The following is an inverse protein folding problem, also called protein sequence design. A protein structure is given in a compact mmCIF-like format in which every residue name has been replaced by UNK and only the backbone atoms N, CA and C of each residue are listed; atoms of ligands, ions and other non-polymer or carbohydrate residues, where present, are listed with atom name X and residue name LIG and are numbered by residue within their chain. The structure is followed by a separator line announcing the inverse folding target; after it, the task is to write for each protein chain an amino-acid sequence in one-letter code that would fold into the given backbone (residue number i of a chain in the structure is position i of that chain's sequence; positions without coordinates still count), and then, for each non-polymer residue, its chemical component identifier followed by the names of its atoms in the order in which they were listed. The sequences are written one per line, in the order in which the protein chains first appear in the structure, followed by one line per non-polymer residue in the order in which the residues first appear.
data_IF_475466593977
#
_entry.id   IF_475466593977
#
_cell.length_a   1.000
_cell.length_b   1.000
_cell.length_c   1.000
_cell.angle_alpha   90.00
_cell.angle_beta   90.00
_cell.angle_gamma   90.00
#
_symmetry.space_group_name_H-M   'P 1'
#
loop_
_entity.id
_entity.type
_entity.pdbx_description
1 polymer ?
#
# COMPACT_ATOMS: atom_id res chain seq x y z
N UNK A 1 8.30 -26.02 -7.86
CA UNK A 1 8.40 -24.40 -8.06
C UNK A 1 8.86 -24.40 -6.63
N UNK A 2 10.04 -23.15 -6.35
CA UNK A 2 10.47 -22.71 -5.23
C UNK A 2 9.60 -21.15 -5.41
N UNK A 3 9.40 -20.84 -3.85
CA UNK A 3 8.92 -19.67 -3.69
C UNK A 3 9.54 -18.22 -3.27
N UNK A 4 9.48 -17.45 -3.42
CA UNK A 4 10.14 -15.94 -2.93
C UNK A 4 8.95 -15.48 -2.91
N UNK A 5 8.92 -14.53 -1.42
CA UNK A 5 8.60 -13.64 -0.59
C UNK A 5 9.21 -12.35 -0.48
N UNK A 6 8.83 -11.34 -1.01
CA UNK A 6 9.24 -9.65 -0.93
C UNK A 6 8.63 -9.19 0.16
N UNK A 7 9.02 -8.34 1.12
CA UNK A 7 8.35 -7.09 1.94
C UNK A 7 8.43 -6.22 1.38
N UNK A 8 7.76 -4.79 0.82
CA UNK A 8 8.19 -3.77 0.75
C UNK A 8 6.81 -2.71 0.69
N UNK A 9 7.09 -1.38 0.84
CA UNK A 9 6.43 -0.75 1.04
C UNK A 9 5.15 -0.20 -0.25
N UNK A 10 4.42 -1.36 -0.62
CA UNK A 10 4.17 -1.36 -1.66
C UNK A 10 2.08 -0.40 -1.13
N UNK A 11 1.77 -0.62 0.13
CA UNK A 11 0.71 -0.12 0.36
C UNK A 11 1.04 1.16 0.80
N UNK A 12 2.17 1.79 1.00
CA UNK A 12 2.02 3.34 1.07
C UNK A 12 1.58 4.28 0.20
N UNK A 13 0.81 3.90 -0.86
CA UNK A 13 0.31 4.97 -1.17
C UNK A 13 1.70 5.94 -1.62
N UNK A 14 2.81 6.04 -1.91
CA UNK A 14 3.62 7.05 -2.02
C UNK A 14 4.04 6.43 -3.71
N UNK A 15 4.53 7.32 -4.73
CA UNK A 15 4.68 7.02 -6.11
C UNK A 15 6.33 6.22 -5.93
N UNK A 16 7.04 6.75 -5.67
CA UNK A 16 8.37 5.65 -5.02
C UNK A 16 8.32 4.83 -4.98
N UNK A 17 7.62 4.35 -3.50
CA UNK A 17 7.63 2.85 -2.91
C UNK A 17 6.69 2.04 -4.00
N UNK A 18 6.14 2.34 -4.45
CA UNK A 18 4.72 1.45 -5.34
C UNK A 18 5.64 0.92 -6.43
N UNK A 19 6.18 1.96 -7.30
CA UNK A 19 6.88 1.59 -8.73
C UNK A 19 8.45 1.08 -8.33
N UNK A 20 8.90 1.08 -7.02
CA UNK A 20 10.02 0.62 -6.75
C UNK A 20 9.71 -1.25 -6.47
N UNK A 21 8.67 -1.48 -6.34
CA UNK A 21 7.68 -2.59 -5.04
C UNK A 21 7.82 -3.02 -7.29
N UNK A 22 6.96 -2.68 -7.54
CA UNK A 22 6.77 -3.02 -9.05
C UNK A 22 7.87 -3.35 -9.81
N UNK A 23 9.16 -2.59 -9.70
CA UNK A 23 10.17 -2.92 -10.77
C UNK A 23 11.11 -4.12 -10.27
N UNK A 24 11.33 -3.87 -8.90
CA UNK A 24 11.61 -5.17 -8.17
C UNK A 24 11.06 -6.42 -8.59
N UNK A 25 9.31 -6.58 -8.43
CA UNK A 25 8.93 -7.71 -8.87
C UNK A 25 8.86 -8.07 -10.33
N UNK A 26 9.14 -6.94 -11.09
CA UNK A 26 9.07 -7.35 -12.69
C UNK A 26 10.31 -7.99 -13.08
N UNK A 27 11.82 -7.28 -12.45
CA UNK A 27 13.03 -8.01 -12.54
C UNK A 27 13.62 -9.63 -12.12
N UNK A 28 12.30 -9.56 -10.58
CA UNK A 28 12.70 -10.93 -9.89
C UNK A 28 12.05 -11.86 -10.99
N UNK A 29 10.80 -11.31 -11.26
CA UNK A 29 10.14 -11.89 -12.16
C UNK A 29 10.47 -12.51 -13.59
N UNK A 30 11.29 -11.68 -14.33
CA UNK A 30 11.99 -11.47 -15.14
C UNK A 30 12.93 -12.79 -15.37
N UNK A 31 14.02 -12.61 -14.15
CA UNK A 31 15.32 -13.41 -14.39
C UNK A 31 14.96 -14.92 -13.74
N UNK A 32 14.14 -14.99 -12.79
CA UNK A 32 14.03 -16.10 -11.56
C UNK A 32 12.46 -16.90 -12.71
N UNK A 33 12.83 -17.36 -13.73
CA UNK A 33 11.74 -18.11 -14.44
C UNK A 33 11.09 -19.02 -13.36
N UNK A 34 12.10 -19.77 -12.94
CA UNK A 34 12.28 -21.23 -11.85
C UNK A 34 11.03 -20.98 -10.60
N UNK A 35 10.72 -19.79 -10.50
CA UNK A 35 10.35 -19.24 -8.97
C UNK A 35 9.20 -18.50 -9.22
N UNK A 36 7.95 -18.54 -8.49
CA UNK A 36 7.01 -17.30 -7.73
C UNK A 36 7.46 -16.85 -7.14
N UNK A 37 7.51 -15.76 -7.32
CA UNK A 37 7.34 -14.35 -6.73
C UNK A 37 6.13 -13.85 -6.39
N UNK A 38 6.45 -13.64 -5.18
CA UNK A 38 5.21 -12.54 -4.93
C UNK A 38 5.61 -11.29 -3.96
N UNK A 39 4.66 -10.67 -3.61
CA UNK A 39 5.02 -9.36 -2.40
C UNK A 39 3.76 -9.86 -1.46
N UNK A 40 4.28 -10.38 -0.61
CA UNK A 40 3.48 -10.19 0.92
C UNK A 40 2.85 -9.36 1.11
N UNK A 41 1.76 -9.26 1.35
CA UNK A 41 0.62 -8.24 1.72
C UNK A 41 0.62 -7.74 3.02
N UNK A 42 2.01 -7.11 3.23
CA UNK A 42 1.61 -6.78 4.87
C UNK A 42 1.21 -5.37 4.65
N UNK A 43 0.42 -5.08 5.81
CA UNK A 43 0.01 -4.06 5.89
C UNK A 43 0.24 -3.43 7.70
N UNK A 44 1.30 -2.46 7.65
CA UNK A 44 1.95 -2.21 9.15
C UNK A 44 0.39 -1.74 10.02
N UNK A 45 0.67 -2.57 11.16
CA UNK A 45 -0.42 -1.81 12.20
C UNK A 45 -0.32 -0.39 11.90
N UNK A 46 -1.44 0.47 12.55
CA UNK A 46 -1.60 1.88 11.97
C UNK A 46 -1.84 2.40 11.03
N UNK A 47 -1.14 1.95 9.90
CA UNK A 47 -1.28 2.25 8.54
C UNK A 47 -2.47 3.00 7.92
N UNK A 48 -3.72 2.11 8.39
CA UNK A 48 -4.75 3.10 8.33
C UNK A 48 -5.12 4.41 8.85
N UNK A 49 -4.56 4.31 9.31
CA UNK A 49 -4.80 5.94 10.37
C UNK A 49 -3.93 6.83 9.99
N UNK A 50 -2.70 6.13 9.46
CA UNK A 50 -1.77 7.23 9.08
C UNK A 50 -2.03 7.71 7.27
N UNK A 51 -2.80 7.02 6.77
CA UNK A 51 -3.13 7.11 5.53
C UNK A 51 -4.73 7.74 5.33
N UNK A 52 -5.52 7.72 6.58
CA UNK A 52 -6.95 8.39 6.38
C UNK A 52 -6.76 9.66 5.70
N UNK A 53 -8.03 10.12 5.13
CA UNK A 53 -7.57 11.45 4.89
C UNK A 53 -8.50 12.60 5.90
N UNK A 54 -9.72 11.79 7.15
CA UNK A 54 -9.55 12.56 7.79
C UNK A 54 -9.05 12.05 8.95
N UNK A 55 -8.55 12.41 10.11
CA UNK A 55 -8.08 12.87 11.13
C UNK A 55 -9.35 12.61 12.94
N UNK A 56 -9.34 11.78 13.48
CA UNK A 56 -9.97 11.43 14.58
C UNK A 56 -10.16 12.95 15.19
N UNK A 57 -11.24 13.54 15.63
CA UNK A 57 -12.12 14.86 16.12
C UNK A 57 -10.92 14.72 17.51
N UNK A 58 -10.02 14.55 18.06
CA UNK A 58 -9.35 14.65 19.32
C UNK A 58 -8.98 15.88 19.88
N UNK A 59 -9.03 17.10 18.74
CA UNK A 59 -8.89 18.54 19.07
C UNK A 59 -9.57 19.46 17.88
N UNK A 60 -9.71 20.71 18.43
CA UNK A 60 -10.01 21.56 17.65
C UNK A 60 -9.34 21.75 16.57
N UNK A 61 -8.31 22.21 16.54
CA UNK A 61 -7.22 21.61 15.34
C UNK A 61 -7.32 20.29 14.37
N UNK A 62 -7.71 19.47 14.84
CA UNK A 62 -7.99 18.13 13.74
C UNK A 62 -9.48 18.23 13.11
N UNK A 63 -10.75 19.27 13.95
CA UNK A 63 -11.87 19.31 13.38
C UNK A 63 -11.19 20.57 12.48
N UNK A 64 -10.81 21.05 12.41
CA UNK A 64 -10.15 22.51 11.31
C UNK A 64 -9.22 22.00 10.20
N UNK A 65 -8.34 20.58 10.64
CA UNK A 65 -7.95 20.35 9.37
C UNK A 65 -9.18 18.94 8.77
N UNK A 66 -9.78 18.64 9.23
CA UNK A 66 -10.71 17.77 8.87
C UNK A 66 -11.81 18.90 7.96
N UNK A 67 -12.41 19.68 7.82
CA UNK A 67 -13.02 20.72 7.08
C UNK A 67 -12.02 21.37 6.05
N UNK A 68 -10.91 21.68 6.08
CA UNK A 68 -10.21 21.59 4.97
C UNK A 68 -9.83 20.48 4.33
N UNK A 69 -10.00 19.49 4.71
CA UNK A 69 -9.52 17.97 3.90
C UNK A 69 -10.83 17.85 3.22
N UNK A 70 -12.29 18.47 3.61
CA UNK A 70 -13.25 18.37 2.52
C UNK A 70 -13.41 19.24 1.28
N UNK A 71 -12.40 19.87 1.00
CA UNK A 71 -12.60 20.74 0.00
C UNK A 71 -11.07 20.09 -1.33
N UNK A 72 -10.41 19.36 -0.49
CA UNK A 72 -9.62 18.63 -1.10
C UNK A 72 -10.19 16.68 -1.16
N UNK A 73 -10.68 17.00 -0.55
CA UNK A 73 -11.71 15.23 -0.29
C UNK A 73 -11.54 14.21 -1.91
N UNK A 74 -11.89 14.91 -3.22
CA UNK A 74 -12.70 14.53 -4.08
C UNK A 74 -10.95 14.10 -4.86
N UNK A 75 -10.23 14.51 -4.66
CA UNK A 75 -9.12 14.76 -5.31
C UNK A 75 -7.81 13.59 -4.66
N UNK A 76 -8.32 13.47 -3.34
CA UNK A 76 -7.44 12.70 -2.56
C UNK A 76 -7.97 11.23 -2.83
N UNK A 77 -9.46 11.14 -2.94
CA UNK A 77 -10.22 9.90 -2.94
C UNK A 77 -9.88 8.93 -4.21
N UNK A 78 -10.09 10.01 -5.27
CA UNK A 78 -9.74 9.62 -7.02
C UNK A 78 -8.15 9.16 -6.73
N UNK A 79 -6.96 9.92 -5.84
CA UNK A 79 -5.43 9.23 -5.76
C UNK A 79 -5.71 8.10 -5.26
N UNK A 80 -6.36 7.86 -4.25
CA UNK A 80 -6.19 6.55 -3.52
C UNK A 80 -6.78 6.00 -4.49
N UNK A 81 -8.10 5.58 -4.68
CA UNK A 81 -8.11 4.49 -6.15
C UNK A 81 -7.61 4.51 -6.79
N UNK A 82 -6.93 5.46 -7.18
CA UNK A 82 -5.68 5.11 -8.49
C UNK A 82 -4.91 4.24 -8.15
N UNK A 83 -4.26 4.18 -6.72
CA UNK A 83 -2.80 3.90 -6.00
C UNK A 83 -3.32 1.89 -5.78
N UNK A 84 -4.53 2.12 -4.95
CA UNK A 84 -5.46 0.92 -4.85
C UNK A 84 -5.72 0.03 -6.41
N UNK A 85 -5.71 0.52 -7.68
CA UNK A 85 -6.31 -0.11 -8.83
C UNK A 85 -4.62 -0.48 -9.40
N UNK A 86 -3.58 0.44 -9.02
CA UNK A 86 -2.65 0.16 -9.86
C UNK A 86 -1.45 -1.49 -8.77
N UNK A 87 -1.99 -1.40 -7.69
CA UNK A 87 -1.49 -2.19 -6.63
C UNK A 87 -2.02 -3.03 -6.63
N UNK A 88 -3.79 -3.40 -7.19
CA UNK A 88 -3.98 -4.70 -7.11
C UNK A 88 -4.53 -5.59 -8.06
N UNK A 89 -4.27 -4.43 -9.49
CA UNK A 89 -3.59 -5.04 -10.58
C UNK A 89 -2.50 -4.98 -11.28
N UNK A 90 -1.80 -4.71 -10.93
CA UNK A 90 -0.14 -4.82 -11.48
C UNK A 90 0.69 -5.36 -10.22
N UNK A 91 0.71 -5.56 -9.11
CA UNK A 91 1.66 -6.21 -8.16
C UNK A 91 0.64 -7.78 -7.80
N UNK A 92 1.91 -8.47 -7.49
CA UNK A 92 1.42 -9.91 -7.69
C UNK A 92 1.36 -10.06 -6.12
N UNK A 93 0.35 -9.90 -5.56
CA UNK A 93 0.54 -10.04 -3.67
C UNK A 93 0.21 -11.43 -3.40
N UNK A 94 0.41 -11.44 -2.61
CA UNK A 94 0.25 -13.19 -1.58
C UNK A 94 -1.46 -12.97 -1.25
N UNK A 95 -2.20 -14.25 -1.26
CA UNK A 95 -3.59 -14.46 -1.35
C UNK A 95 -3.99 -13.83 0.20
N UNK A 96 -2.83 -13.69 1.60
CA UNK A 96 -3.36 -14.06 3.01
C UNK A 96 -2.62 -12.78 2.76
N UNK A 97 -3.06 -11.56 3.73
CA UNK A 97 -2.84 -10.28 4.23
C UNK A 97 -1.99 -10.80 5.20
N UNK A 98 -1.54 -9.70 5.82
CA UNK A 98 -0.74 -9.65 7.35
C UNK A 98 -0.55 -8.57 7.80
N UNK A 99 -0.87 -8.47 9.36
CA UNK A 99 -1.43 -7.31 10.00
C UNK A 99 -0.08 -6.80 11.10
N UNK A 100 0.79 -8.07 11.53
CA UNK A 100 1.64 -7.83 12.19
C UNK A 100 2.93 -8.45 11.67
N UNK A 101 4.07 -8.16 12.35
CA UNK A 101 4.91 -9.21 12.76
C UNK A 101 4.85 -10.64 13.11
N UNK A 102 3.68 -10.72 13.58
CA UNK A 102 3.89 -12.46 14.42
C UNK A 102 3.01 -13.07 13.41
N UNK A 103 1.99 -12.28 12.65
CA UNK A 103 1.63 -12.61 11.51
C UNK A 103 2.23 -13.84 10.32
N UNK A 104 3.42 -13.09 10.05
CA UNK A 104 4.11 -13.46 8.99
C UNK A 104 4.95 -14.63 9.20
#
# INVERSE_FOLDING_TARGET
MKNIGTITFHKSHNYGSVLQSYALQTILRKNLIDYNCEIIDFIPPNSKEMYSIFKKNTSIKNIAKNILALYTYRLKSIRYKEFERFINTRLKLTTKKYFSQSDL
#
